data_IF_644065762267
#
_entry.id   IF_644065762267
#
_cell.length_a   1.000
_cell.length_b   1.000
_cell.length_c   1.000
_cell.angle_alpha   90.00
_cell.angle_beta   90.00
_cell.angle_gamma   90.00
#
_symmetry.space_group_name_H-M   'P 1'
#
loop_
_entity.id
_entity.type
_entity.pdbx_description
1 polymer ?
#
# COMPACT_ATOMS: atom_id res chain seq x y z
N UNK A 1 3.44 -0.41 9.09
CA UNK A 1 3.14 0.62 8.86
C UNK A 1 1.85 1.22 10.01
N UNK A 2 0.93 0.63 9.35
CA UNK A 2 -0.76 0.85 9.77
C UNK A 2 -0.61 0.72 11.41
N UNK A 3 -0.19 -0.49 11.73
CA UNK A 3 -0.30 -1.33 12.65
C UNK A 3 0.22 -0.15 14.45
N UNK A 4 1.41 0.43 13.71
CA UNK A 4 2.07 1.69 14.64
C UNK A 4 1.73 2.46 14.82
N UNK A 5 0.92 2.96 13.61
CA UNK A 5 -0.09 4.30 13.63
C UNK A 5 -1.38 4.11 14.49
N UNK A 6 -1.42 3.14 14.63
CA UNK A 6 -3.08 2.24 15.15
C UNK A 6 -2.72 2.31 16.49
N UNK A 7 -1.41 1.51 17.11
CA UNK A 7 -1.15 1.29 18.26
C UNK A 7 -0.63 2.75 19.13
N UNK A 8 -0.05 3.46 18.67
CA UNK A 8 0.28 4.97 18.88
C UNK A 8 -0.64 5.91 18.81
N UNK A 9 -2.23 6.03 18.48
CA UNK A 9 -2.99 6.86 17.98
C UNK A 9 -2.25 8.11 16.90
N UNK A 10 -1.34 8.11 15.95
CA UNK A 10 -0.76 8.68 15.42
C UNK A 10 -1.08 8.68 14.11
N UNK A 11 -1.41 9.95 12.83
CA UNK A 11 -1.86 9.82 12.23
C UNK A 11 -0.72 9.16 10.60
N UNK A 12 0.82 10.18 11.35
CA UNK A 12 1.56 10.20 10.64
C UNK A 12 3.10 9.44 11.15
N UNK A 13 3.56 8.82 9.99
CA UNK A 13 5.19 8.79 10.55
C UNK A 13 6.01 9.26 9.98
N UNK A 14 7.21 10.01 10.26
CA UNK A 14 8.19 10.41 9.56
C UNK A 14 9.15 9.54 9.03
N UNK A 15 9.39 9.26 7.79
CA UNK A 15 10.76 9.08 7.21
C UNK A 15 11.93 9.49 7.51
N UNK A 16 13.02 8.72 7.94
CA UNK A 16 14.31 9.52 8.45
C UNK A 16 15.36 8.54 7.44
N UNK A 17 16.04 9.50 6.71
CA UNK A 17 17.46 8.62 6.21
C UNK A 17 18.58 9.54 6.84
N UNK A 18 19.63 8.25 7.39
CA UNK A 18 20.82 9.10 7.93
C UNK A 18 20.59 10.02 9.44
N UNK A 19 19.30 9.78 9.62
CA UNK A 19 19.14 10.52 10.59
C UNK A 19 18.61 12.24 10.20
N UNK A 20 18.28 12.36 9.12
CA UNK A 20 17.71 13.66 8.35
C UNK A 20 15.91 13.24 8.07
N UNK A 21 15.07 14.39 8.22
CA UNK A 21 14.07 14.45 8.05
C UNK A 21 14.16 14.06 6.49
N UNK A 22 13.26 13.10 5.82
CA UNK A 22 13.27 13.21 4.28
C UNK A 22 11.55 13.67 4.02
N UNK A 23 10.36 13.43 5.13
CA UNK A 23 9.14 13.75 5.37
C UNK A 23 8.23 12.64 5.83
N UNK A 24 7.13 12.79 5.33
CA UNK A 24 5.84 12.29 6.48
C UNK A 24 5.27 11.23 5.31
N UNK A 25 5.02 10.06 5.85
CA UNK A 25 3.80 9.01 5.41
C UNK A 25 2.28 9.14 5.97
N UNK A 26 1.46 9.01 5.37
CA UNK A 26 0.41 9.30 6.48
C UNK A 26 -0.50 8.06 6.33
N UNK A 27 -1.80 7.96 7.30
CA UNK A 27 -2.16 6.50 6.85
C UNK A 27 -2.93 6.23 5.97
N UNK A 28 -3.78 7.71 5.33
CA UNK A 28 -4.17 7.66 4.19
C UNK A 28 -3.10 7.07 2.89
N UNK A 29 -1.99 7.60 2.69
CA UNK A 29 -0.83 7.24 1.31
C UNK A 29 -0.79 5.88 1.97
N UNK A 30 -0.62 5.12 2.76
CA UNK A 30 -0.68 3.59 2.84
C UNK A 30 -1.73 2.88 2.47
N UNK A 31 -3.54 3.38 3.17
CA UNK A 31 -4.35 3.00 2.64
C UNK A 31 -4.59 2.76 1.08
N UNK A 32 -3.98 4.52 0.58
CA UNK A 32 -3.92 4.15 -0.81
C UNK A 32 -3.60 3.44 -1.78
N UNK A 33 -2.01 3.31 -1.16
CA UNK A 33 -1.56 2.27 -1.95
C UNK A 33 -1.62 0.58 -1.43
N UNK A 34 -2.62 0.48 -0.83
CA UNK A 34 -3.00 -0.93 -0.49
C UNK A 34 -4.45 -1.13 -1.27
N UNK A 35 -5.02 0.09 -1.43
CA UNK A 35 -5.93 -0.23 -2.80
C UNK A 35 -5.83 -0.43 -4.42
N UNK A 36 -4.45 0.13 -4.62
CA UNK A 36 -3.76 -0.01 -5.83
C UNK A 36 -3.51 -1.40 -5.98
N UNK A 37 -2.55 -1.79 -4.88
CA UNK A 37 -2.51 -3.00 -5.02
C UNK A 37 -3.03 -4.08 -5.60
N UNK A 38 -4.51 -4.10 -4.45
CA UNK A 38 -5.14 -4.89 -4.52
C UNK A 38 -6.03 -5.26 -5.52
N UNK A 39 -5.84 -3.76 -6.45
CA UNK A 39 -6.70 -3.38 -8.00
C UNK A 39 -5.90 -4.48 -9.06
N UNK A 40 -4.57 -4.06 -8.47
CA UNK A 40 -3.90 -5.00 -9.37
C UNK A 40 -3.82 -6.53 -9.70
N UNK A 41 -3.99 -7.40 -7.97
CA UNK A 41 -3.53 -8.36 -8.12
C UNK A 41 -4.96 -9.12 -8.64
N UNK A 42 -6.31 -7.93 -8.33
CA UNK A 42 -7.71 -8.72 -8.93
C UNK A 42 -7.45 -8.57 -10.46
N UNK A 43 -6.70 -8.05 -11.09
CA UNK A 43 -6.36 -7.67 -12.66
C UNK A 43 -5.25 -8.94 -13.08
N UNK A 44 -4.09 -8.86 -12.52
CA UNK A 44 -3.88 -9.86 -12.54
C UNK A 44 -4.54 -12.00 -12.57
N UNK A 45 -4.89 -11.51 -11.44
CA UNK A 45 -5.77 -12.73 -11.59
C UNK A 45 -7.05 -12.92 -12.26
N UNK A 46 -7.60 -11.50 -12.85
CA UNK A 46 -8.80 -11.81 -14.06
C UNK A 46 -7.59 -12.22 -15.33
N UNK A 47 -6.72 -11.67 -15.37
CA UNK A 47 -5.83 -12.41 -16.95
C UNK A 47 -5.67 -13.43 -16.93
N UNK A 48 -4.96 -14.28 -15.36
CA UNK A 48 -5.00 -15.56 -15.80
C UNK A 48 -6.27 -16.39 -16.00
N UNK A 49 -6.82 -16.29 -15.50
CA UNK A 49 -8.48 -16.81 -15.71
C UNK A 49 -8.74 -16.57 -17.07
N UNK A 50 -8.84 -15.25 -17.83
CA UNK A 50 -9.06 -14.74 -19.24
C UNK A 50 -8.32 -15.33 -20.19
N UNK A 51 -6.83 -15.55 -19.86
CA UNK A 51 -5.61 -16.48 -21.06
C UNK A 51 -5.85 -17.94 -21.02
N UNK A 52 -6.47 -18.38 -20.03
CA UNK A 52 -7.24 -20.20 -20.34
C UNK A 52 -8.10 -20.53 -21.01
N UNK A 53 -8.72 -19.71 -21.87
CA UNK A 53 -9.51 -19.60 -22.48
C UNK A 53 -9.06 -20.09 -24.08
N UNK A 54 -8.66 -21.15 -24.54
CA UNK A 54 -9.10 -21.55 -25.89
C UNK A 54 -10.54 -21.64 -25.76
N UNK A 55 -11.33 -21.32 -26.92
CA UNK A 55 -12.32 -22.04 -27.37
C UNK A 55 -12.81 -23.27 -26.98
#
# INVERSE_FOLDING_TARGET
AMQRMTDKRVRHLPVLDEGHLLGMVSIGDVTRWLLKVNEMEAENLRRYVFSEYPG
#
